data_IF_681925992108
#
_entry.id   IF_681925992108
#
_cell.length_a   1.000
_cell.length_b   1.000
_cell.length_c   1.000
_cell.angle_alpha   90.00
_cell.angle_beta   90.00
_cell.angle_gamma   90.00
#
_symmetry.space_group_name_H-M   'P 1'
#
loop_
_entity.id
_entity.type
_entity.pdbx_description
1 polymer ?
#
# COMPACT_ATOMS: atom_id res chain seq x y z
N UNK A 1 -14.69 14.89 -52.35
CA UNK A 1 -13.81 14.21 -51.74
C UNK A 1 -13.31 15.29 -50.35
N UNK A 2 -12.28 16.56 -51.13
CA UNK A 2 -12.18 17.45 -49.97
C UNK A 2 -13.08 17.51 -48.31
N UNK A 3 -14.39 17.30 -48.34
CA UNK A 3 -15.15 17.16 -47.45
C UNK A 3 -15.29 15.96 -46.66
N UNK A 4 -15.19 14.96 -47.13
CA UNK A 4 -14.86 13.72 -46.58
C UNK A 4 -13.55 13.58 -45.78
N UNK A 5 -12.68 14.12 -46.19
CA UNK A 5 -11.61 14.04 -45.83
C UNK A 5 -10.78 15.06 -44.63
N UNK A 6 -12.06 16.20 -44.75
CA UNK A 6 -11.80 16.67 -43.71
C UNK A 6 -12.80 16.31 -42.17
N UNK A 7 -13.85 15.81 -42.80
CA UNK A 7 -14.64 15.16 -41.66
C UNK A 7 -13.97 13.92 -40.92
N UNK A 8 -12.83 13.55 -41.98
CA UNK A 8 -12.32 12.07 -41.27
C UNK A 8 -11.32 12.74 -40.70
N UNK A 9 -10.29 13.82 -40.59
CA UNK A 9 -9.34 14.17 -39.85
C UNK A 9 -9.77 14.73 -38.79
N UNK A 10 -11.38 15.90 -38.83
CA UNK A 10 -11.81 16.04 -37.28
C UNK A 10 -12.33 14.68 -36.70
N UNK A 11 -12.42 13.91 -37.15
CA UNK A 11 -12.95 12.51 -36.47
C UNK A 11 -12.20 11.85 -35.62
N UNK A 12 -10.68 12.11 -36.16
CA UNK A 12 -9.74 11.47 -35.93
C UNK A 12 -8.45 12.43 -34.96
N UNK A 13 -8.95 13.88 -34.83
CA UNK A 13 -8.62 14.75 -33.95
C UNK A 13 -9.33 14.98 -32.97
N UNK A 14 -10.57 14.54 -32.83
CA UNK A 14 -11.26 14.08 -32.01
C UNK A 14 -11.31 13.16 -31.06
N UNK A 15 -10.96 11.74 -31.49
CA UNK A 15 -10.76 10.92 -30.98
C UNK A 15 -8.86 10.73 -30.31
N UNK A 16 -8.27 11.77 -31.23
CA UNK A 16 -7.21 11.42 -30.36
C UNK A 16 -7.77 12.59 -29.27
N UNK A 17 -8.40 14.00 -28.90
CA UNK A 17 -8.38 14.78 -28.11
C UNK A 17 -9.17 13.94 -27.08
N UNK A 18 -9.78 13.64 -27.04
CA UNK A 18 -10.59 12.24 -26.04
C UNK A 18 -9.83 11.24 -25.46
N UNK A 19 -8.89 10.74 -26.26
CA UNK A 19 -8.00 10.06 -25.79
C UNK A 19 -7.23 10.41 -24.58
N UNK A 20 -6.33 11.86 -24.95
CA UNK A 20 -5.35 12.19 -24.54
C UNK A 20 -6.23 12.55 -23.25
N UNK A 21 -7.08 13.40 -23.12
CA UNK A 21 -7.96 13.89 -21.97
C UNK A 21 -8.40 12.77 -21.17
N UNK A 22 -8.55 11.24 -21.22
CA UNK A 22 -8.75 10.29 -20.43
C UNK A 22 -7.72 9.92 -20.41
N UNK A 23 -6.66 9.55 -20.91
CA UNK A 23 -5.06 9.08 -20.33
C UNK A 23 -4.76 10.28 -19.03
N UNK A 24 -5.01 11.37 -19.40
CA UNK A 24 -4.66 12.70 -18.29
C UNK A 24 -5.34 12.30 -16.94
N UNK A 25 -6.91 12.36 -17.28
CA UNK A 25 -7.73 11.86 -15.86
C UNK A 25 -7.37 10.52 -15.16
N UNK A 26 -7.16 9.44 -16.34
CA UNK A 26 -7.08 8.10 -15.30
C UNK A 26 -5.95 8.23 -14.69
N UNK A 27 -4.35 9.21 -15.38
CA UNK A 27 -2.98 8.95 -14.81
C UNK A 27 -3.42 10.12 -13.65
N UNK A 28 -3.91 11.37 -13.46
CA UNK A 28 -4.13 12.10 -12.60
C UNK A 28 -5.04 11.86 -11.41
N UNK A 29 -5.87 10.51 -11.33
CA UNK A 29 -6.95 9.72 -10.73
C UNK A 29 -5.78 8.79 -10.01
N UNK A 30 -4.97 8.06 -10.91
CA UNK A 30 -3.96 7.82 -10.67
C UNK A 30 -3.07 7.97 -9.14
N UNK A 31 -2.49 9.27 -9.64
CA UNK A 31 -1.44 9.78 -8.82
C UNK A 31 -2.19 10.31 -7.14
N UNK A 32 -3.46 10.51 -7.40
CA UNK A 32 -4.38 10.69 -6.26
C UNK A 32 -4.42 9.52 -4.87
N UNK A 33 -4.62 8.36 -5.96
CA UNK A 33 -5.18 7.11 -5.05
C UNK A 33 -3.71 6.86 -4.55
N UNK A 34 -2.45 6.70 -5.26
CA UNK A 34 -1.00 6.43 -4.32
C UNK A 34 -0.78 7.29 -3.39
N UNK A 35 -1.13 8.90 -3.44
CA UNK A 35 -1.16 9.50 -2.41
C UNK A 35 -2.07 9.13 -1.25
N UNK A 36 -2.78 8.92 -1.77
CA UNK A 36 -3.97 8.35 -0.60
C UNK A 36 -3.29 7.14 0.01
N UNK A 37 -2.62 6.10 -0.57
CA UNK A 37 -2.06 4.91 -0.35
C UNK A 37 -0.72 5.37 0.83
N UNK A 38 0.03 6.30 0.14
CA UNK A 38 1.00 6.88 1.35
C UNK A 38 0.28 7.50 2.55
N UNK A 39 -0.44 8.09 2.40
CA UNK A 39 -0.84 9.04 3.13
C UNK A 39 -1.53 8.37 4.41
N UNK A 40 -2.35 6.74 3.96
CA UNK A 40 -3.10 5.79 5.21
C UNK A 40 -2.01 5.10 5.83
N UNK A 41 -0.89 5.01 5.07
CA UNK A 41 0.33 3.92 5.41
C UNK A 41 0.80 4.72 7.22
N UNK A 42 0.28 6.45 6.83
CA UNK A 42 0.59 6.84 8.31
C UNK A 42 -0.55 7.12 9.30
N UNK A 43 -1.95 7.22 8.80
CA UNK A 43 -2.64 6.96 9.22
C UNK A 43 -3.29 6.01 10.06
N UNK A 44 -2.79 4.76 9.78
CA UNK A 44 -2.78 3.30 10.11
C UNK A 44 -1.45 3.65 11.81
N UNK A 45 -0.69 3.98 11.24
CA UNK A 45 0.38 4.04 12.28
C UNK A 45 0.49 4.47 13.12
N UNK A 46 -0.63 5.87 12.95
CA UNK A 46 -0.92 6.78 14.06
C UNK A 46 -2.03 6.22 14.94
N UNK A 47 -2.62 5.62 14.52
CA UNK A 47 -3.61 4.95 15.10
C UNK A 47 -3.13 4.00 16.23
N UNK A 48 -2.15 3.44 16.34
CA UNK A 48 -1.29 2.36 17.14
C UNK A 48 -1.27 3.17 18.42
N UNK A 49 -2.23 2.64 19.78
CA UNK A 49 -2.19 3.18 21.13
C UNK A 49 -0.60 3.68 21.69
N UNK A 50 -0.11 4.89 22.14
CA UNK A 50 0.88 4.83 22.66
C UNK A 50 1.67 4.30 23.03
N UNK A 51 1.19 3.36 24.15
CA UNK A 51 1.71 2.69 25.15
C UNK A 51 2.23 1.29 24.21
N UNK A 52 1.33 1.04 23.53
CA UNK A 52 1.16 -0.85 22.80
C UNK A 52 2.46 0.02 21.71
N UNK A 53 2.48 1.31 21.23
CA UNK A 53 3.49 1.46 20.12
C UNK A 53 5.05 1.44 20.95
N UNK A 54 4.87 2.21 21.95
CA UNK A 54 6.49 2.36 22.85
C UNK A 54 6.39 0.81 23.06
N UNK A 55 5.85 0.07 23.61
CA UNK A 55 6.66 -1.74 24.20
C UNK A 55 7.09 -2.27 23.30
N UNK A 56 5.62 -2.18 22.70
CA UNK A 56 6.45 -3.08 20.51
C UNK A 56 8.20 -2.54 20.17
N UNK A 57 7.96 -2.05 20.39
CA UNK A 57 9.26 -0.88 19.94
C UNK A 57 10.80 -1.38 20.65
N UNK A 58 10.39 -1.33 22.47
CA UNK A 58 11.71 -1.55 23.24
C UNK A 58 11.41 -2.93 23.92
N UNK A 59 10.52 -3.66 23.66
CA UNK A 59 10.71 -5.32 23.84
C UNK A 59 11.16 -6.02 23.35
N UNK A 60 12.52 -6.31 24.24
CA UNK A 60 13.07 -7.74 23.50
C UNK A 60 12.20 -8.58 23.36
N UNK A 61 13.17 -9.62 22.99
CA UNK A 61 12.33 -11.13 22.56
C UNK A 61 12.47 -11.91 23.67
N UNK A 62 13.51 -11.86 24.86
CA UNK A 62 13.13 -12.62 26.32
C UNK A 62 12.20 -11.86 26.71
N UNK A 63 11.86 -11.11 26.96
CA UNK A 63 10.80 -10.30 27.64
C UNK A 63 9.16 -9.97 27.52
N UNK A 64 9.51 -10.88 26.64
CA UNK A 64 7.44 -11.17 25.93
C UNK A 64 7.14 -12.04 27.28
N UNK A 65 6.69 -11.88 27.98
CA UNK A 65 5.78 -12.04 29.24
C UNK A 65 4.86 -11.04 29.95
N UNK A 66 4.07 -11.34 30.59
CA UNK A 66 2.90 -10.68 31.36
C UNK A 66 3.62 -10.29 32.92
N UNK A 67 4.45 -10.88 33.47
CA UNK A 67 5.23 -10.43 34.40
C UNK A 67 6.12 -9.17 34.39
N UNK A 68 6.61 -9.22 32.93
CA UNK A 68 7.78 -8.67 32.51
C UNK A 68 7.07 -7.29 32.36
N UNK A 69 6.18 -7.00 31.69
CA UNK A 69 5.23 -6.11 31.25
C UNK A 69 4.75 -5.29 32.58
N UNK A 70 4.05 -6.05 33.43
CA UNK A 70 3.63 -5.94 34.78
C UNK A 70 4.43 -5.10 35.31
N UNK A 71 6.42 -5.38 35.44
CA UNK A 71 7.19 -4.69 36.38
C UNK A 71 7.92 -3.58 35.27
N UNK A 72 7.48 -3.35 33.68
CA UNK A 72 7.60 -2.13 33.04
C UNK A 72 6.43 -0.36 33.99
N UNK A 73 7.04 0.14 34.18
CA UNK A 73 6.45 1.31 34.38
C UNK A 73 6.80 2.13 32.79
N UNK A 74 4.90 2.57 32.43
CA UNK A 74 4.33 3.09 32.90
C UNK A 74 3.05 2.02 32.92
N UNK A 75 3.27 0.60 32.71
CA UNK A 75 1.89 -0.33 33.29
C UNK A 75 1.23 -0.40 34.51
N UNK A 76 1.17 0.65 35.11
CA UNK A 76 0.86 0.68 36.79
C UNK A 76 -0.85 0.76 37.05
N UNK A 77 -0.87 -0.64 37.69
CA UNK A 77 -2.38 -1.24 38.20
C UNK A 77 -3.33 -1.52 37.21
N UNK A 78 -3.50 -2.99 37.07
CA UNK A 78 -4.92 -2.75 36.12
C UNK A 78 -5.87 -2.16 35.72
N UNK A 79 -6.47 -1.67 37.11
CA UNK A 79 -7.54 -1.61 37.00
C UNK A 79 -8.27 -0.22 36.23
N UNK A 80 -8.00 0.50 35.45
CA UNK A 80 -7.94 1.54 34.56
C UNK A 80 -8.11 1.61 33.21
N UNK A 81 -6.97 0.13 32.95
CA UNK A 81 -6.68 -0.33 31.14
C UNK A 81 -7.41 -0.76 30.72
N UNK A 82 -8.39 -1.85 30.88
CA UNK A 82 -9.12 -2.50 30.05
C UNK A 82 -9.95 -1.60 29.50
N UNK A 83 -10.64 -0.60 29.37
CA UNK A 83 -11.66 0.42 28.81
C UNK A 83 -10.97 1.02 28.04
N UNK A 84 -9.71 1.50 28.35
CA UNK A 84 -8.94 2.14 27.12
C UNK A 84 -8.31 1.47 26.69
N UNK A 85 -7.79 0.39 26.88
CA UNK A 85 -7.43 -0.32 25.44
C UNK A 85 -8.20 -1.16 24.42
N UNK A 86 -9.58 -1.25 24.69
CA UNK A 86 -10.65 -1.63 24.18
C UNK A 86 -11.10 -0.55 23.24
N UNK A 87 -11.47 0.49 23.77
CA UNK A 87 -11.28 1.72 22.46
C UNK A 87 -10.69 2.28 21.74
N UNK A 88 -9.12 2.03 22.14
CA UNK A 88 -7.90 2.23 21.37
C UNK A 88 -7.54 0.90 19.84
N UNK A 89 -8.23 0.07 20.81
CA UNK A 89 -8.39 -1.12 19.42
C UNK A 89 -9.51 -0.78 18.96
N UNK A 90 -10.41 -0.42 19.08
CA UNK A 90 -11.45 -0.56 18.34
C UNK A 90 -11.32 1.01 17.33
N UNK A 91 -10.62 1.47 17.78
CA UNK A 91 -10.04 2.74 16.82
C UNK A 91 -9.19 2.82 15.71
N UNK A 92 -7.92 1.61 16.23
CA UNK A 92 -7.29 1.02 15.20
C UNK A 92 -8.02 0.22 14.18
N UNK A 93 -8.45 -0.87 14.69
CA UNK A 93 -9.64 -1.56 13.74
C UNK A 93 -10.26 -0.80 12.39
N UNK A 94 -11.31 0.17 13.15
CA UNK A 94 -11.65 0.92 12.37
C UNK A 94 -10.88 1.56 11.12
N UNK A 95 -9.93 2.38 11.24
CA UNK A 95 -8.82 3.39 10.74
C UNK A 95 -8.24 2.02 9.87
N UNK A 96 -7.64 1.00 10.03
CA UNK A 96 -7.44 -0.20 9.59
C UNK A 96 -7.96 -0.87 8.85
N UNK A 97 -9.50 -0.28 8.90
CA UNK A 97 -10.53 -1.42 7.70
C UNK A 97 -11.01 -0.04 7.05
N UNK A 98 -11.18 1.29 7.02
CA UNK A 98 -10.99 2.12 6.16
C UNK A 98 -10.91 2.19 5.22
N UNK A 99 -9.18 2.29 5.73
CA UNK A 99 -7.96 2.29 5.01
C UNK A 99 -7.73 1.29 3.74
N UNK A 100 -8.48 -0.09 4.38
CA UNK A 100 -8.38 -1.40 3.54
C UNK A 100 -9.33 -1.15 2.68
N UNK A 101 -10.79 -1.17 2.85
CA UNK A 101 -11.85 -0.71 2.07
C UNK A 101 -11.48 0.36 0.67
N UNK A 102 -10.42 1.28 1.39
CA UNK A 102 -10.38 2.51 0.29
C UNK A 102 -9.22 1.83 -0.93
N UNK A 103 -8.25 1.33 -0.24
CA UNK A 103 -7.41 0.49 -1.40
C UNK A 103 -8.00 -0.50 -2.19
N UNK A 104 -8.48 -1.29 -1.60
CA UNK A 104 -9.67 -2.60 -2.18
C UNK A 104 -10.59 -1.66 -3.24
N UNK A 105 -11.44 -0.59 -2.91
CA UNK A 105 -11.82 -0.10 -4.37
C UNK A 105 -10.75 0.71 -5.43
N UNK A 106 -9.93 0.97 -5.28
CA UNK A 106 -8.94 1.50 -5.51
C UNK A 106 -8.34 0.27 -6.70
N UNK A 107 -8.15 -0.73 -6.43
CA UNK A 107 -7.84 -1.98 -7.21
C UNK A 107 -7.11 -1.78 -8.59
N UNK A 108 -7.59 -1.24 -9.55
CA UNK A 108 -7.64 -1.30 -10.61
C UNK A 108 -6.74 -0.45 -11.87
N UNK A 109 -6.16 0.71 -10.39
CA UNK A 109 -5.38 1.58 -10.57
C UNK A 109 -4.34 1.56 -9.61
N UNK A 110 -4.02 0.57 -8.95
CA UNK A 110 -2.71 -0.36 -9.06
C UNK A 110 -2.41 -1.33 -9.08
N UNK A 111 -0.52 -1.56 -9.37
CA UNK A 111 0.07 -2.89 -9.17
C UNK A 111 -0.39 -3.78 -8.37
N UNK A 112 -0.81 -5.38 -8.56
CA UNK A 112 -0.77 -6.03 -7.31
C UNK A 112 0.12 -6.19 -6.37
N UNK A 113 1.13 -5.94 -6.55
CA UNK A 113 2.53 -5.70 -5.79
C UNK A 113 2.21 -4.63 -4.61
N UNK A 114 1.59 -3.64 -5.27
CA UNK A 114 1.73 -2.54 -4.50
C UNK A 114 0.37 -2.62 -3.21
N UNK A 115 -0.66 -3.76 -3.74
CA UNK A 115 -1.80 -3.97 -3.05
C UNK A 115 -1.21 -5.00 -2.09
N UNK A 116 -0.44 -6.03 -2.60
CA UNK A 116 -0.05 -7.48 -1.51
C UNK A 116 1.16 -6.12 -0.06
N UNK A 117 1.93 -5.39 -0.42
CA UNK A 117 2.70 -4.48 0.20
C UNK A 117 1.72 -4.16 1.26
N UNK A 118 1.01 -3.21 0.64
CA UNK A 118 -0.28 -2.38 1.80
C UNK A 118 -1.16 -3.46 2.39
N UNK A 119 -1.19 -4.75 2.02
CA UNK A 119 -2.07 -5.86 2.78
C UNK A 119 -0.97 -6.50 4.05
N UNK A 120 0.35 -6.68 3.48
CA UNK A 120 1.00 -7.55 4.49
C UNK A 120 1.03 -6.12 5.80
N UNK A 121 1.43 -4.69 5.15
CA UNK A 121 1.43 -3.46 6.33
C UNK A 121 0.51 -3.56 7.19
N UNK A 122 -0.76 -3.70 6.74
CA UNK A 122 -1.66 -3.83 7.94
C UNK A 122 -2.00 -5.01 8.46
N UNK A 123 -1.94 -6.32 8.02
CA UNK A 123 -1.76 -7.18 8.56
C UNK A 123 -0.83 -7.13 10.06
N UNK A 124 0.14 -6.57 9.40
CA UNK A 124 1.31 -6.91 10.85
C UNK A 124 0.31 -6.05 11.85
N UNK A 125 0.88 -4.82 11.32
CA UNK A 125 0.18 -3.84 12.40
C UNK A 125 -0.67 -4.21 12.92
N UNK A 126 -2.15 -4.55 12.71
CA UNK A 126 -3.31 -5.01 12.96
C UNK A 126 -3.45 -6.20 13.63
N UNK A 127 -2.59 -7.35 13.36
CA UNK A 127 -2.85 -8.69 14.12
C UNK A 127 -1.60 -8.77 15.57
N UNK A 128 -0.27 -7.64 15.04
CA UNK A 128 0.47 -7.47 16.36
C UNK A 128 -0.38 -6.54 17.46
N UNK A 129 -1.07 -5.72 17.20
CA UNK A 129 -1.71 -4.94 18.41
C UNK A 129 -2.82 -5.32 18.73
N UNK A 130 -3.37 -5.86 18.29
CA UNK A 130 -4.89 -6.83 18.69
C UNK A 130 -4.36 -8.03 19.40
N UNK A 131 -3.16 -8.51 18.83
CA UNK A 131 -2.61 -9.35 19.66
C UNK A 131 -2.13 -9.48 21.17
N UNK A 132 -1.18 -8.25 20.57
CA UNK A 132 -0.78 -7.70 21.91
C UNK A 132 -1.73 -7.39 23.18
N UNK A 133 -2.52 -6.90 23.10
CA UNK A 133 -3.75 -6.18 23.69
C UNK A 133 -4.60 -7.11 23.99
N UNK A 134 -4.77 -8.37 23.40
CA UNK A 134 -5.99 -9.07 23.79
C UNK A 134 -4.70 -10.10 24.51
N UNK A 135 -4.12 -10.44 24.15
CA UNK A 135 -2.44 -11.31 25.21
C UNK A 135 -2.35 -10.90 26.44
N UNK A 136 -2.09 -9.09 26.56
CA UNK A 136 -2.17 -8.65 27.63
C UNK A 136 -3.56 -8.95 28.76
N UNK A 137 -4.67 -8.09 28.17
CA UNK A 137 -6.13 -8.77 28.47
C UNK A 137 -6.43 -9.75 29.48
N UNK A 138 -6.00 -11.01 28.41
CA UNK A 138 -6.35 -12.38 28.67
C UNK A 138 -5.64 -12.84 29.17
N UNK A 139 -4.14 -12.53 29.67
CA UNK A 139 -2.81 -12.77 30.63
C UNK A 139 -2.08 -14.19 29.54
N UNK A 140 -2.57 -14.21 28.03
CA UNK A 140 -1.83 -14.93 26.86
C UNK A 140 -1.07 -14.15 26.14
N UNK A 141 0.29 -13.88 26.56
CA UNK A 141 0.66 -12.58 25.52
C UNK A 141 1.11 -13.82 24.32
N UNK A 142 1.53 -13.64 23.54
CA UNK A 142 1.98 -14.02 22.52
C UNK A 142 3.21 -13.34 21.69
N UNK A 143 4.35 -13.67 21.49
CA UNK A 143 5.47 -12.72 20.65
C UNK A 143 4.81 -13.02 19.15
N UNK A 144 4.78 -11.94 18.34
CA UNK A 144 4.18 -11.50 17.49
C UNK A 144 5.17 -12.01 16.37
N UNK A 145 6.18 -12.63 16.52
CA UNK A 145 7.11 -13.05 15.50
C UNK A 145 6.69 -15.04 15.33
N UNK A 146 5.80 -15.24 16.88
CA UNK A 146 5.08 -16.58 16.19
C UNK A 146 4.26 -16.56 15.37
N UNK A 147 3.32 -15.43 15.20
CA UNK A 147 2.10 -15.48 14.38
C UNK A 147 2.33 -16.09 13.40
N UNK A 148 1.64 -17.43 13.05
CA UNK A 148 2.04 -18.25 11.51
C UNK A 148 1.37 -17.11 10.53
N UNK A 149 -0.10 -16.41 10.53
CA UNK A 149 -0.44 -15.72 9.83
C UNK A 149 0.30 -14.42 9.60
N UNK A 150 0.94 -13.85 10.37
CA UNK A 150 1.48 -12.33 10.46
C UNK A 150 2.68 -12.87 9.51
N UNK A 151 3.67 -14.11 9.73
CA UNK A 151 4.84 -14.30 9.37
C UNK A 151 4.57 -15.07 7.96
N UNK A 152 3.81 -15.72 7.61
CA UNK A 152 3.04 -15.85 5.88
C UNK A 152 2.78 -14.70 5.25
N UNK A 153 1.78 -13.46 5.85
CA UNK A 153 1.36 -12.42 5.31
C UNK A 153 3.01 -11.52 4.77
N UNK A 154 4.36 -11.90 5.40
CA UNK A 154 5.10 -11.11 5.19
C UNK A 154 5.95 -11.50 4.44
N UNK A 155 6.35 -12.99 4.38
CA UNK A 155 6.78 -13.78 3.59
C UNK A 155 6.26 -13.50 1.91
N UNK A 156 5.31 -12.81 1.92
CA UNK A 156 4.46 -12.77 0.27
C UNK A 156 5.18 -11.32 0.01
N UNK A 157 5.92 -10.25 0.41
CA UNK A 157 6.50 -9.03 0.17
C UNK A 157 7.68 -8.75 0.80
N UNK A 158 8.23 -9.42 1.38
CA UNK A 158 9.92 -9.68 1.86
C UNK A 158 10.72 -10.32 1.10
N UNK A 159 11.93 -10.12 0.64
CA UNK A 159 12.67 -10.75 0.21
C UNK A 159 13.55 -11.60 0.68
N UNK A 160 14.34 -13.09 0.23
CA UNK A 160 14.59 -13.85 0.79
C UNK A 160 16.26 -13.45 2.27
N UNK A 161 16.38 -12.75 2.27
CA UNK A 161 17.28 -12.27 3.82
C UNK A 161 16.73 -10.93 4.26
N UNK A 162 15.45 -10.30 4.49
CA UNK A 162 15.09 -9.34 4.99
C UNK A 162 14.28 -10.18 6.12
N UNK A 163 13.53 -11.47 6.05
CA UNK A 163 13.46 -11.80 7.21
C UNK A 163 14.42 -12.45 8.60
N UNK A 164 15.36 -12.62 8.03
CA UNK A 164 16.72 -12.77 8.45
C UNK A 164 17.19 -11.51 9.07
N UNK A 165 17.09 -10.37 8.60
CA UNK A 165 16.81 -8.92 9.32
C UNK A 165 16.56 -8.55 10.29
N UNK A 166 14.84 -8.87 9.96
CA UNK A 166 14.24 -8.42 10.83
C UNK A 166 14.42 -9.68 12.65
N UNK A 167 14.88 -10.77 12.44
CA UNK A 167 14.99 -12.19 13.54
C UNK A 167 15.86 -11.35 14.20
N UNK A 168 17.31 -10.80 13.05
CA UNK A 168 18.56 -10.41 13.72
C UNK A 168 18.40 -9.06 15.11
N UNK A 169 17.09 -8.24 14.64
CA UNK A 169 16.73 -7.09 15.49
C UNK A 169 16.18 -8.15 17.08
N UNK A 170 16.94 -7.62 17.69
CA UNK A 170 16.87 -8.17 18.83
C UNK A 170 15.68 -6.98 19.95
N UNK A 171 16.10 -5.84 19.55
CA UNK A 171 15.29 -4.84 20.08
C UNK A 171 14.95 -4.14 18.83
N UNK A 172 13.45 -3.51 19.37
CA UNK A 172 12.80 -2.52 17.66
C UNK A 172 12.28 -3.23 16.41
N UNK A 173 12.37 -4.87 16.72
CA UNK A 173 11.99 -5.79 15.57
C UNK A 173 10.79 -5.17 15.21
N UNK A 174 9.46 -4.74 15.38
CA UNK A 174 8.05 -4.21 15.22
C UNK A 174 8.74 -3.10 14.35
N UNK A 175 9.47 -2.39 14.89
CA UNK A 175 9.04 -0.85 14.23
C UNK A 175 9.89 -0.68 12.94
N UNK A 176 11.32 -1.99 12.88
CA UNK A 176 11.91 -2.04 11.91
C UNK A 176 10.95 -2.60 10.83
N UNK A 177 10.25 -3.76 11.33
CA UNK A 177 9.29 -4.14 10.20
C UNK A 177 8.06 -3.35 9.67
N UNK A 178 8.00 -2.44 10.27
CA UNK A 178 6.92 -1.17 9.96
C UNK A 178 7.18 -0.45 9.11
N UNK A 179 8.37 0.02 9.61
CA UNK A 179 9.42 0.75 8.18
C UNK A 179 9.70 0.62 7.64
N UNK A 180 10.26 -0.40 7.25
CA UNK A 180 10.83 -1.91 5.94
C UNK A 180 9.46 -1.59 4.95
N UNK A 181 8.24 -2.17 5.82
CA UNK A 181 6.96 -1.83 4.45
C UNK A 181 6.68 -0.76 4.30
N UNK A 182 7.09 0.18 5.00
CA UNK A 182 6.55 1.80 4.29
C UNK A 182 7.76 2.21 3.57
N UNK A 183 9.00 1.95 3.69
CA UNK A 183 9.58 2.26 2.91
C UNK A 183 9.60 1.18 1.34
N UNK A 184 8.85 -0.31 1.22
CA UNK A 184 9.09 -0.74 0.13
C UNK A 184 7.67 -0.07 -0.88
N UNK A 185 6.61 0.27 0.54
CA UNK A 185 5.29 0.86 -0.21
C UNK A 185 5.85 1.94 -1.34
N UNK A 186 6.17 3.13 -0.07
CA UNK A 186 7.34 3.96 -0.90
C UNK A 186 8.04 4.36 -2.32
N UNK A 187 9.11 2.79 -2.55
CA UNK A 187 9.48 2.97 -3.45
C UNK A 187 9.05 2.08 -4.94
N UNK A 188 7.17 1.25 -4.56
CA UNK A 188 6.77 1.42 -5.19
C UNK A 188 5.83 1.58 -5.93
N UNK A 189 5.45 2.94 -4.88
CA UNK A 189 4.50 4.37 -5.48
C UNK A 189 5.67 4.86 -6.63
N UNK A 190 6.84 5.08 -6.22
CA UNK A 190 7.96 6.07 -7.13
C UNK A 190 7.73 5.33 -8.35
N UNK A 191 7.99 3.69 -8.30
CA UNK A 191 8.09 3.16 -9.73
C UNK A 191 7.06 3.10 -10.64
N UNK A 192 5.76 3.40 -9.81
CA UNK A 192 4.59 3.07 -10.59
C UNK A 192 4.33 4.69 -11.65
N UNK A 193 4.75 6.10 -10.38
CA UNK A 193 4.88 7.75 -10.70
C UNK A 193 6.10 7.72 -12.24
N UNK A 194 6.64 6.49 -11.55
CA UNK A 194 7.81 7.03 -12.64
C UNK A 194 7.64 6.13 -14.29
N UNK A 195 6.83 5.92 -14.27
CA UNK A 195 6.25 4.80 -15.15
C UNK A 195 6.79 3.95 -15.73
N UNK A 196 8.05 3.54 -15.28
CA UNK A 196 8.90 2.30 -15.92
C UNK A 196 8.38 1.07 -16.71
N UNK A 197 7.39 0.63 -16.27
CA UNK A 197 6.19 -0.37 -16.98
C UNK A 197 4.91 0.01 -18.00
N UNK A 198 4.99 1.47 -17.86
CA UNK A 198 4.26 2.34 -18.68
C UNK A 198 4.57 2.84 -20.13
N UNK A 199 5.71 3.53 -19.96
CA UNK A 199 6.59 3.98 -20.88
C UNK A 199 7.12 3.71 -22.10
N UNK A 200 7.22 2.08 -21.92
CA UNK A 200 7.19 0.93 -23.50
C UNK A 200 6.27 0.97 -23.68
N UNK A 201 5.03 0.51 -23.36
CA UNK A 201 3.74 0.67 -24.12
C UNK A 201 2.76 1.54 -24.30
N UNK A 202 2.69 2.85 -23.50
CA UNK A 202 2.49 3.98 -24.45
C UNK A 202 2.89 4.67 -25.56
N UNK A 203 4.83 4.11 -26.02
CA UNK A 203 5.38 4.30 -26.44
C UNK A 203 4.73 3.26 -28.28
N UNK A 204 4.41 2.26 -27.56
CA UNK A 204 4.12 1.38 -29.00
C UNK A 204 2.56 1.27 -29.38
N UNK A 205 1.46 2.05 -28.17
CA UNK A 205 0.02 2.43 -28.86
C UNK A 205 0.25 4.03 -29.36
N UNK A 206 1.44 4.73 -29.58
CA UNK A 206 1.73 5.58 -29.59
C UNK A 206 2.17 6.05 -31.69
N UNK A 207 2.66 4.48 -31.25
CA UNK A 207 3.48 4.06 -32.50
C UNK A 207 2.30 3.51 -33.79
N UNK A 208 1.04 2.75 -33.13
CA UNK A 208 -0.08 1.92 -33.88
C UNK A 208 -0.74 3.37 -34.00
N UNK A 209 -1.06 4.32 -33.45
CA UNK A 209 -1.51 5.44 -33.54
C UNK A 209 -1.32 6.36 -34.41
N UNK A 210 0.51 6.64 -34.88
CA UNK A 210 0.84 7.14 -35.87
C UNK A 210 0.71 6.44 -37.61
N UNK A 211 1.31 4.95 -37.41
CA UNK A 211 1.05 4.04 -38.10
C UNK A 211 -0.59 3.91 -38.99
N UNK A 212 -1.65 4.12 -38.04
CA UNK A 212 -2.65 4.60 -38.72
C UNK A 212 -3.30 5.65 -39.14
N UNK A 213 -2.35 6.96 -38.83
CA UNK A 213 -2.46 8.14 -39.59
C UNK A 213 -1.66 7.62 -40.54
N UNK A 214 -0.78 7.80 -40.73
CA UNK A 214 0.50 7.52 -42.22
C UNK A 214 -0.17 6.89 -43.18
N UNK A 215 -0.76 5.73 -42.50
CA UNK A 215 -1.81 4.78 -43.45
C UNK A 215 -2.88 5.65 -44.38
N UNK A 216 -3.93 6.35 -43.64
CA UNK A 216 -5.18 7.41 -43.47
C UNK A 216 -4.28 8.06 -44.93
N UNK A 217 -3.15 8.76 -44.58
CA UNK A 217 -2.56 9.92 -45.20
C UNK A 217 -1.79 9.30 -46.53
N UNK A 218 -1.34 8.24 -47.01
CA UNK A 218 -0.68 7.47 -48.27
C UNK A 218 -2.07 6.93 -49.13
N UNK A 219 -2.91 6.18 -48.40
CA UNK A 219 -3.86 5.70 -48.73
C UNK A 219 -4.96 6.74 -49.84
N UNK A 220 -5.09 7.93 -49.80
CA UNK A 220 -5.39 9.18 -50.03
C UNK A 220 -5.04 9.77 -51.55
N UNK A 221 -3.32 9.61 -51.53
CA UNK A 221 -2.29 9.96 -52.56
C UNK A 221 -2.88 8.80 -53.52
N UNK A 222 -3.08 7.79 -53.12
CA UNK A 222 -3.19 6.66 -54.48
C UNK A 222 -4.58 6.61 -54.98
N UNK A 223 -5.42 7.60 -54.36
CA UNK A 223 -6.95 7.61 -54.83
C UNK A 223 -6.97 9.16 -56.13
N UNK A 224 -6.03 9.49 -55.91
CA UNK A 224 -5.90 11.16 -57.03
C UNK A 224 -5.17 10.65 -58.29
N UNK A 225 -5.20 9.77 -58.80
CA UNK A 225 -4.68 9.35 -59.90
C UNK A 225 -6.06 8.79 -60.65
#
# INVERSE_FOLDING_TARGET
MTNELSKSNNLLNNAHLIFLNNVKAINERKILILEQIWKNTFIVKRAIPPNVQLTLWILQDSEWSIETLKNMQPFGKPTKYDSIKMEAKNNLLKVSDEAFQFIDGARCFISQELYQMYWAYNLVIHRTVDGFIRGVTYNNLERWKKDEYTIQGLKTVLTDTEPQQIDKKTMGSFSFTVDLLQLKILDRIKQELIGKNESANNLKNLLEVEELKNKIEAGNESATI
#
